data_IF_564991821620
#
_entry.id   IF_564991821620
#
_cell.length_a   1.000
_cell.length_b   1.000
_cell.length_c   1.000
_cell.angle_alpha   90.00
_cell.angle_beta   90.00
_cell.angle_gamma   90.00
#
_symmetry.space_group_name_H-M   'P 1'
#
loop_
_entity.id
_entity.type
_entity.pdbx_description
1 polymer ?
#
# COMPACT_ATOMS: atom_id res chain seq x y z
N UNK A 1 -13.81 -16.28 6.68
CA UNK A 1 -13.05 -16.76 6.28
C UNK A 1 -12.25 -15.57 5.55
N UNK A 2 -10.91 -15.56 5.30
CA UNK A 2 -10.35 -14.39 4.73
C UNK A 2 -9.26 -14.47 3.46
N UNK A 3 -9.05 -13.68 2.28
CA UNK A 3 -7.96 -13.71 1.47
C UNK A 3 -7.29 -12.18 1.85
N UNK A 4 -5.90 -13.24 1.72
CA UNK A 4 -4.43 -12.37 1.84
C UNK A 4 -3.94 -12.06 0.54
N UNK A 5 -4.03 -10.85 0.46
CA UNK A 5 -3.40 -10.72 -1.39
C UNK A 5 -1.49 -10.09 -1.14
N UNK A 6 -0.95 -10.55 -1.39
CA UNK A 6 0.83 -10.67 -1.48
C UNK A 6 1.14 -10.03 -2.64
N UNK A 7 1.47 -8.76 -2.60
CA UNK A 7 2.89 -8.17 -3.30
C UNK A 7 4.38 -7.83 -3.09
N UNK A 8 5.19 -8.38 -3.81
CA UNK A 8 6.15 -8.46 -3.61
C UNK A 8 7.47 -7.03 -4.77
N UNK A 9 7.97 -6.24 -4.16
CA UNK A 9 9.19 -5.41 -5.38
C UNK A 9 10.46 -5.81 -5.37
N UNK A 10 11.10 -5.71 -6.32
CA UNK A 10 12.49 -5.95 -6.77
C UNK A 10 13.27 -5.20 -5.39
N UNK A 11 13.12 -4.26 -4.86
CA UNK A 11 13.64 -3.73 -4.09
C UNK A 11 13.50 -4.80 -2.40
N UNK A 12 12.76 -5.34 -2.58
CA UNK A 12 12.37 -6.13 -1.22
C UNK A 12 10.91 -5.79 -0.13
N UNK A 13 10.31 -4.57 -1.02
CA UNK A 13 9.11 -4.30 -0.06
C UNK A 13 8.08 -4.93 -0.10
N UNK A 14 7.18 -5.96 0.69
CA UNK A 14 6.03 -6.10 0.41
C UNK A 14 4.78 -5.75 1.09
N UNK A 15 3.74 -6.06 0.22
CA UNK A 15 2.80 -5.50 0.67
C UNK A 15 1.34 -6.21 0.55
N UNK A 16 0.53 -6.21 1.97
CA UNK A 16 -0.02 -7.07 2.34
C UNK A 16 -1.54 -6.52 2.89
N UNK A 17 -2.43 -7.39 1.93
CA UNK A 17 -4.16 -6.58 2.34
C UNK A 17 -4.96 -8.22 2.16
N UNK A 18 -5.82 -7.93 3.38
CA UNK A 18 -6.55 -8.89 3.87
C UNK A 18 -8.26 -8.43 3.40
N UNK A 19 -8.70 -9.29 2.47
CA UNK A 19 -9.92 -9.04 2.25
C UNK A 19 -10.63 -10.13 2.17
N UNK A 20 -12.37 -9.55 2.09
CA UNK A 20 -12.93 -11.22 2.13
C UNK A 20 -13.11 -12.51 1.01
N UNK A 21 -13.26 -13.33 0.60
CA UNK A 21 -13.17 -14.19 0.35
C UNK A 21 -13.45 -14.46 -0.84
N UNK A 22 -14.37 -13.54 -1.50
CA UNK A 22 -15.21 -13.52 -2.55
C UNK A 22 -14.40 -12.37 -3.23
N UNK A 23 -13.59 -11.50 -2.92
CA UNK A 23 -12.85 -10.32 -3.76
C UNK A 23 -11.99 -11.08 -4.34
N UNK A 24 -12.16 -10.64 -5.76
CA UNK A 24 -11.24 -11.08 -6.39
C UNK A 24 -9.70 -10.53 -6.65
N UNK A 25 -8.95 -11.25 -7.17
CA UNK A 25 -7.50 -10.76 -7.11
C UNK A 25 -7.26 -8.97 -7.16
N UNK A 26 -6.48 -8.80 -5.60
CA UNK A 26 -5.96 -7.53 -5.72
C UNK A 26 -4.53 -6.61 -5.89
N UNK A 27 -4.16 -8.29 -6.50
CA UNK A 27 -2.60 -7.76 -7.58
C UNK A 27 -2.43 -6.40 -8.32
N UNK A 28 -3.54 -6.08 -8.75
CA UNK A 28 -2.98 -4.72 -9.63
C UNK A 28 -3.43 -3.48 -9.06
N UNK A 29 -4.34 -3.66 -7.78
CA UNK A 29 -4.44 -2.39 -6.79
C UNK A 29 -3.21 -2.63 -5.90
N UNK A 30 -2.74 -3.78 -5.69
CA UNK A 30 -1.10 -3.47 -4.36
C UNK A 30 -0.21 -3.32 -5.10
N UNK A 31 -0.23 -3.17 -6.65
CA UNK A 31 0.24 -2.74 -7.36
C UNK A 31 0.41 -0.95 -7.90
N UNK A 32 -0.74 -0.98 -7.60
CA UNK A 32 -1.04 0.57 -8.00
C UNK A 32 -0.68 1.45 -6.60
N UNK A 33 -1.19 0.60 -5.57
CA UNK A 33 -0.76 1.46 -4.23
C UNK A 33 0.65 1.75 -3.85
N UNK A 34 1.64 0.87 -4.26
CA UNK A 34 3.16 1.12 -4.55
C UNK A 34 3.73 2.46 -5.75
N UNK A 35 3.39 1.99 -6.53
CA UNK A 35 3.39 2.71 -7.79
C UNK A 35 3.14 4.44 -7.36
N UNK A 36 1.74 4.73 -7.01
CA UNK A 36 1.72 5.85 -6.67
C UNK A 36 1.43 6.52 -5.53
N UNK A 37 1.05 5.24 -4.26
CA UNK A 37 1.44 6.07 -3.04
C UNK A 37 2.61 5.65 -2.31
N UNK A 38 2.97 4.67 -2.20
CA UNK A 38 4.18 4.37 -1.77
C UNK A 38 5.42 4.79 -2.22
N UNK A 39 5.75 5.07 -3.32
CA UNK A 39 6.75 5.79 -4.13
C UNK A 39 6.93 6.79 -4.30
N UNK A 40 5.58 7.82 -3.96
CA UNK A 40 5.67 9.32 -3.64
C UNK A 40 5.46 10.21 -3.07
N UNK A 41 4.66 8.98 -1.63
CA UNK A 41 4.67 9.96 -0.31
C UNK A 41 5.91 9.31 0.62
N UNK A 42 6.49 8.29 0.18
CA UNK A 42 7.35 7.41 1.08
C UNK A 42 8.73 7.56 0.59
N UNK A 43 9.27 7.01 -0.42
CA UNK A 43 10.30 6.99 -1.32
C UNK A 43 11.14 8.36 -1.80
N UNK A 44 9.82 8.83 -2.60
CA UNK A 44 10.15 10.50 -2.91
C UNK A 44 10.21 11.95 -1.94
N UNK A 45 9.72 11.26 -0.83
CA UNK A 45 9.54 11.98 0.52
C UNK A 45 11.27 12.63 1.19
N UNK A 46 11.56 13.71 0.88
CA UNK A 46 13.10 13.84 1.59
C UNK A 46 13.28 13.96 2.92
N UNK A 47 11.86 14.30 3.55
CA UNK A 47 12.10 14.30 5.08
C UNK A 47 11.85 12.58 5.77
N UNK A 48 11.15 11.54 5.17
CA UNK A 48 11.09 10.18 5.94
C UNK A 48 12.87 9.82 5.35
N UNK A 49 13.08 10.15 6.81
CA UNK A 49 14.77 9.13 7.24
C UNK A 49 14.84 7.74 6.90
N UNK A 50 14.12 7.18 5.98
CA UNK A 50 14.08 5.79 5.20
C UNK A 50 15.48 5.28 5.46
N UNK A 51 16.62 6.12 5.23
CA UNK A 51 17.88 5.97 5.04
C UNK A 51 18.71 5.50 6.15
N UNK A 52 18.16 6.15 7.69
CA UNK A 52 18.60 5.63 8.83
C UNK A 52 18.35 4.38 9.45
N UNK A 53 17.30 4.27 9.17
CA UNK A 53 16.72 2.62 9.31
C UNK A 53 15.84 1.59 7.97
N UNK A 54 16.78 1.01 7.25
CA UNK A 54 15.96 0.11 5.82
C UNK A 54 14.94 -1.02 5.97
N UNK A 55 15.12 -1.11 7.61
CA UNK A 55 14.27 -2.12 7.87
C UNK A 55 12.86 -1.49 8.37
N UNK A 56 12.92 -0.16 9.24
CA UNK A 56 11.59 0.96 9.48
C UNK A 56 11.06 1.77 8.27
N UNK A 57 10.12 1.75 7.67
CA UNK A 57 9.79 2.48 6.57
C UNK A 57 8.78 3.50 7.52
N UNK A 58 8.93 4.72 8.02
CA UNK A 58 8.63 5.92 8.84
C UNK A 58 7.07 6.14 7.61
N UNK A 59 5.80 5.63 7.29
CA UNK A 59 5.03 6.59 6.80
C UNK A 59 4.32 7.45 7.78
N UNK A 60 4.92 8.15 8.47
CA UNK A 60 4.02 9.37 9.01
C UNK A 60 3.64 10.52 8.38
N UNK A 61 3.18 10.04 7.16
CA UNK A 61 2.53 11.33 6.04
C UNK A 61 1.11 11.27 6.13
N UNK A 62 0.52 12.21 6.51
CA UNK A 62 -1.24 12.30 6.72
C UNK A 62 -1.49 12.40 5.32
N UNK A 63 -0.80 13.01 4.45
CA UNK A 63 -1.66 12.80 3.26
C UNK A 63 -1.27 11.37 2.02
N UNK A 64 -0.44 10.28 2.92
CA UNK A 64 -0.59 9.14 2.37
C UNK A 64 -1.62 8.60 2.83
N UNK A 65 -2.31 8.61 3.66
CA UNK A 65 -3.23 8.22 4.47
C UNK A 65 -4.66 8.30 3.45
N UNK A 66 -4.76 9.76 3.61
CA UNK A 66 -5.75 10.14 3.65
C UNK A 66 -6.12 9.90 2.15
N UNK A 67 -5.19 9.91 0.63
CA UNK A 67 -5.02 9.49 -0.47
C UNK A 67 -4.97 8.06 -0.24
N UNK A 68 -4.65 6.84 0.76
CA UNK A 68 -4.55 5.74 0.57
C UNK A 68 -6.18 5.26 0.83
N UNK A 69 -6.86 6.07 1.75
CA UNK A 69 -7.76 5.66 2.17
C UNK A 69 -9.19 5.77 1.12
N UNK A 70 -9.07 7.19 0.52
CA UNK A 70 -9.75 7.49 -0.60
C UNK A 70 -9.73 6.28 -1.80
N UNK A 71 -8.32 6.10 -1.90
CA UNK A 71 -8.35 5.02 -3.33
C UNK A 71 -9.32 3.54 -2.65
N UNK A 72 -8.85 3.13 -1.71
CA UNK A 72 -9.43 1.83 -1.22
C UNK A 72 -10.84 2.30 -1.00
N UNK A 73 -11.55 3.40 -0.14
CA UNK A 73 -13.06 3.04 -0.50
C UNK A 73 -13.77 3.26 -1.78
N UNK A 74 -13.05 3.53 -2.94
CA UNK A 74 -13.29 3.51 -4.25
C UNK A 74 -13.10 2.41 -4.48
N UNK A 75 -12.44 1.33 -4.45
CA UNK A 75 -12.31 -0.05 -4.72
C UNK A 75 -14.03 -0.58 -4.50
N UNK A 76 -14.09 -0.78 -6.05
CA UNK A 76 -15.83 -1.74 -6.05
C UNK A 76 -15.49 -2.74 -5.36
N UNK A 77 -14.61 -3.75 -4.29
CA UNK A 77 -15.02 -4.94 -3.20
C UNK A 77 -15.13 -4.06 -1.86
N UNK A 78 -14.66 -2.87 -1.52
CA UNK A 78 -14.81 -2.27 -0.60
C UNK A 78 -16.64 -2.10 0.15
N UNK A 79 -17.53 -2.31 -0.45
CA UNK A 79 -18.79 -2.00 -0.34
C UNK A 79 -19.97 -3.19 -0.80
N UNK A 80 -19.08 -4.17 -0.91
CA UNK A 80 -20.12 -5.49 -0.92
C UNK A 80 -19.92 -6.34 -0.06
#
# INVERSE_FOLDING_TARGET
MYKLHYFETLSGIRLVMCTDPGVNSMKDALKYIYQHFFVEFVIKNPLAKNHEEPNKWKVNNPSFNHNLFQYIVHLPSFDS
#
